data_IF_388894574180
#
_entry.id   IF_388894574180
#
_cell.length_a   1.000
_cell.length_b   1.000
_cell.length_c   1.000
_cell.angle_alpha   90.00
_cell.angle_beta   90.00
_cell.angle_gamma   90.00
#
_symmetry.space_group_name_H-M   'P 1'
#
loop_
_entity.id
_entity.type
_entity.pdbx_description
1 polymer ?
#
# COMPACT_ATOMS: atom_id res chain seq x y z
N UNK A 1 -23.84 -8.18 -43.14
CA UNK A 1 -22.73 -8.14 -41.77
C UNK A 1 -22.49 -7.43 -41.63
N UNK A 2 -21.62 -7.19 -40.21
CA UNK A 2 -20.98 -6.02 -39.93
C UNK A 2 -19.91 -6.10 -39.31
N UNK A 3 -18.36 -6.21 -39.68
CA UNK A 3 -17.00 -6.22 -39.30
C UNK A 3 -16.67 -5.04 -38.56
N UNK A 4 -17.18 -5.50 -37.59
CA UNK A 4 -15.85 -4.79 -35.85
C UNK A 4 -14.62 -4.94 -36.19
N UNK A 5 -13.95 -3.47 -36.53
CA UNK A 5 -12.29 -3.69 -36.61
C UNK A 5 -11.99 -3.21 -34.74
N UNK A 6 -11.68 -3.72 -34.32
CA UNK A 6 -10.57 -2.83 -33.03
C UNK A 6 -9.28 -2.93 -33.39
N UNK A 7 -9.44 -1.57 -33.52
CA UNK A 7 -8.31 -0.30 -33.80
C UNK A 7 -7.84 -0.66 -31.98
N UNK A 8 -6.64 -1.17 -32.07
CA UNK A 8 -5.85 -1.01 -30.14
C UNK A 8 -5.22 0.18 -30.74
N UNK A 9 -5.78 1.41 -29.50
CA UNK A 9 -5.33 2.23 -29.66
C UNK A 9 -4.17 1.92 -28.37
N UNK A 10 -3.10 1.90 -29.34
CA UNK A 10 -1.64 2.17 -28.40
C UNK A 10 -1.71 3.74 -28.04
N UNK A 11 -2.03 3.97 -26.78
CA UNK A 11 -2.11 4.90 -25.84
C UNK A 11 -1.14 5.25 -25.48
N UNK A 12 -0.38 6.54 -25.75
CA UNK A 12 1.30 7.72 -25.23
C UNK A 12 0.79 7.67 -23.62
N UNK A 13 1.16 7.39 -22.65
CA UNK A 13 1.02 7.54 -21.48
C UNK A 13 1.31 8.73 -20.93
N UNK A 14 2.56 9.69 -22.02
CA UNK A 14 2.67 10.88 -21.53
C UNK A 14 1.71 12.18 -21.65
N UNK A 15 0.67 12.13 -22.99
CA UNK A 15 0.18 13.25 -23.31
C UNK A 15 -1.31 13.46 -22.66
N UNK A 16 -1.51 12.87 -21.39
CA UNK A 16 -2.92 12.92 -20.30
C UNK A 16 -3.13 13.37 -19.27
N UNK A 17 -3.78 15.02 -18.75
CA UNK A 17 -3.75 15.64 -17.74
C UNK A 17 -4.78 15.01 -16.87
N UNK A 18 -5.25 13.98 -17.48
CA UNK A 18 -6.05 13.00 -17.04
C UNK A 18 -5.39 11.47 -16.14
N UNK A 19 -4.41 11.29 -16.38
CA UNK A 19 -3.16 10.00 -16.25
C UNK A 19 -2.80 11.30 -15.16
N UNK A 20 -3.27 10.90 -13.92
CA UNK A 20 -2.31 11.20 -12.33
C UNK A 20 -1.87 9.92 -12.11
N UNK A 21 -0.90 9.15 -12.38
CA UNK A 21 -0.49 8.38 -11.26
C UNK A 21 -0.76 8.45 -9.83
N UNK A 22 -1.66 7.68 -9.28
CA UNK A 22 -2.08 7.40 -8.09
C UNK A 22 -1.37 6.38 -7.35
N UNK A 23 -0.75 6.80 -6.52
CA UNK A 23 -0.04 5.24 -5.63
C UNK A 23 -1.13 4.96 -4.61
N UNK A 24 -1.16 3.90 -4.89
CA UNK A 24 -2.49 3.06 -4.06
C UNK A 24 -1.70 2.53 -2.57
N UNK A 25 -0.39 2.17 -2.85
CA UNK A 25 0.49 0.91 -2.09
C UNK A 25 1.96 1.22 -2.10
N UNK A 26 2.28 1.76 -0.74
CA UNK A 26 3.80 2.23 -0.43
C UNK A 26 4.55 0.67 0.62
N UNK A 27 5.55 0.00 0.23
CA UNK A 27 5.74 -1.14 1.07
C UNK A 27 7.34 -0.81 1.56
N UNK A 28 7.69 -0.56 2.90
CA UNK A 28 8.63 -0.46 3.15
C UNK A 28 9.37 -1.94 3.95
N UNK A 29 10.30 -1.91 3.27
CA UNK A 29 10.94 -3.61 3.47
C UNK A 29 12.39 -3.29 4.34
N UNK A 30 12.66 -4.56 5.28
CA UNK A 30 13.76 -3.75 6.07
C UNK A 30 14.24 -5.84 6.09
N UNK A 31 15.21 -5.93 6.72
CA UNK A 31 16.21 -7.20 6.80
C UNK A 31 15.75 -7.58 7.99
N UNK A 32 15.39 -9.19 8.11
CA UNK A 32 14.92 -10.22 9.03
C UNK A 32 15.24 -10.03 10.72
N UNK A 33 16.99 -9.37 10.34
CA UNK A 33 17.52 -8.84 12.04
C UNK A 33 16.65 -8.04 12.69
N UNK A 34 16.18 -7.20 11.52
CA UNK A 34 15.00 -6.08 12.37
C UNK A 34 13.93 -6.65 13.08
N UNK A 35 13.69 -7.63 12.77
CA UNK A 35 12.60 -8.60 13.18
C UNK A 35 12.90 -8.32 14.87
N UNK A 36 12.16 -7.12 15.60
CA UNK A 36 12.22 -7.27 17.25
C UNK A 36 11.66 -5.87 17.12
N UNK A 37 10.45 -6.00 18.50
CA UNK A 37 9.83 -4.56 18.93
C UNK A 37 10.61 -3.50 18.67
N UNK A 38 11.57 -3.39 19.00
CA UNK A 38 12.31 -2.36 18.76
C UNK A 38 12.52 -1.65 16.90
N UNK A 39 12.43 -2.32 16.53
CA UNK A 39 12.97 -2.65 14.88
C UNK A 39 11.59 -2.21 14.27
N UNK A 40 10.31 -2.78 14.47
CA UNK A 40 9.16 -2.67 14.01
C UNK A 40 8.80 -1.36 14.11
N UNK A 41 8.67 -0.70 15.74
CA UNK A 41 8.11 0.39 16.06
C UNK A 41 9.24 1.80 15.38
N UNK A 42 10.91 1.73 15.24
CA UNK A 42 11.48 2.79 14.51
C UNK A 42 10.90 2.39 13.15
N UNK A 43 10.68 1.50 12.65
CA UNK A 43 10.84 1.49 11.18
C UNK A 43 8.84 2.13 10.75
N UNK A 44 7.99 1.77 12.05
CA UNK A 44 6.60 2.18 11.40
C UNK A 44 6.47 3.95 12.25
N UNK A 45 6.90 3.96 13.06
CA UNK A 45 6.80 5.28 12.97
C UNK A 45 8.44 6.16 13.16
N UNK A 46 9.25 5.99 12.16
CA UNK A 46 10.20 6.70 11.70
C UNK A 46 10.00 6.78 10.29
N UNK A 47 10.36 6.17 9.17
CA UNK A 47 11.19 6.31 8.00
C UNK A 47 9.99 6.25 7.39
N UNK A 48 9.12 5.05 7.68
CA UNK A 48 7.24 4.48 7.05
C UNK A 48 6.84 5.75 6.91
N UNK A 49 6.57 6.33 7.92
CA UNK A 49 5.29 7.18 8.14
C UNK A 49 5.82 8.73 7.37
N UNK A 50 7.06 8.57 7.64
CA UNK A 50 7.37 9.77 6.52
C UNK A 50 7.49 10.18 5.83
N UNK A 51 7.94 8.47 5.06
CA UNK A 51 7.59 8.52 3.54
C UNK A 51 5.92 8.24 3.19
N UNK A 52 5.22 7.85 3.88
CA UNK A 52 3.45 8.10 3.55
C UNK A 52 2.90 9.26 3.48
N UNK A 53 3.90 10.23 4.58
CA UNK A 53 3.33 11.55 4.07
C UNK A 53 4.22 12.45 3.01
N UNK A 54 5.20 12.02 2.51
CA UNK A 54 5.81 12.76 1.12
C UNK A 54 4.99 12.09 -0.02
N UNK A 55 4.59 10.46 -0.05
CA UNK A 55 4.24 10.15 -0.85
C UNK A 55 2.73 10.26 -1.27
N UNK A 56 1.89 11.48 -0.76
CA UNK A 56 1.08 11.86 -1.05
C UNK A 56 0.42 12.18 -2.51
N UNK A 57 -0.31 11.19 -2.51
CA UNK A 57 -1.21 11.43 -3.78
C UNK A 57 -2.22 12.28 -3.60
N UNK A 58 -2.99 12.94 -4.57
CA UNK A 58 -4.17 13.89 -4.68
C UNK A 58 -5.01 13.80 -3.45
N UNK A 59 -5.33 12.82 -2.67
CA UNK A 59 -6.29 12.35 -2.43
C UNK A 59 -5.94 12.54 -0.34
N UNK A 60 -4.28 12.61 -0.29
CA UNK A 60 -3.51 12.64 0.97
C UNK A 60 -4.00 11.42 1.55
N UNK A 61 -4.31 10.19 0.75
CA UNK A 61 -4.82 9.01 1.34
C UNK A 61 -3.87 7.77 0.41
N UNK A 62 -3.39 6.48 1.43
CA UNK A 62 -2.33 5.54 0.69
C UNK A 62 -2.61 4.45 1.70
N UNK A 63 -2.35 3.53 1.08
CA UNK A 63 -2.07 2.16 1.88
C UNK A 63 -0.60 2.00 2.07
N UNK A 64 -0.44 1.15 3.21
CA UNK A 64 1.00 1.15 3.93
C UNK A 64 0.95 -1.02 3.54
N UNK A 65 2.33 -0.94 3.81
CA UNK A 65 2.60 -2.26 4.50
C UNK A 65 4.32 -2.46 4.91
N UNK A 66 4.23 -2.76 6.20
CA UNK A 66 5.87 -2.97 6.72
C UNK A 66 6.28 -4.12 6.74
N UNK A 67 7.16 -4.66 6.08
CA UNK A 67 7.57 -5.94 5.15
C UNK A 67 9.14 -6.29 6.23
N UNK A 68 9.39 -7.37 7.42
CA UNK A 68 10.65 -8.07 7.68
C UNK A 68 10.14 -8.97 7.66
N UNK A 69 11.74 -9.35 6.82
CA UNK A 69 11.87 -11.04 6.56
C UNK A 69 10.87 -11.31 6.25
N UNK A 70 9.82 -12.76 6.46
CA UNK A 70 8.85 -13.15 6.33
C UNK A 70 7.51 -12.82 6.64
N UNK A 71 7.87 -11.09 7.43
CA UNK A 71 6.43 -11.03 8.43
C UNK A 71 6.21 -10.00 7.70
N UNK A 72 4.87 -9.40 8.06
CA UNK A 72 4.60 -7.93 7.16
C UNK A 72 2.98 -7.35 8.54
N UNK A 73 2.92 -6.32 8.15
CA UNK A 73 1.82 -5.34 8.68
C UNK A 73 1.63 -4.65 7.64
N UNK A 74 0.11 -4.45 7.77
CA UNK A 74 -0.63 -3.43 6.78
C UNK A 74 -1.50 -2.45 7.26
N UNK A 75 -1.23 -1.16 6.99
CA UNK A 75 -1.80 -0.11 7.66
C UNK A 75 -2.65 0.84 5.92
N UNK A 76 -3.40 1.66 7.06
CA UNK A 76 -4.05 2.78 6.28
C UNK A 76 -3.90 3.97 6.56
N UNK A 77 -3.21 5.02 5.86
CA UNK A 77 -2.71 6.43 6.10
C UNK A 77 -3.39 7.31 5.34
N UNK A 78 -4.32 8.12 6.29
CA UNK A 78 -5.19 9.33 6.39
C UNK A 78 -4.24 10.87 6.55
N UNK A 79 -3.58 11.30 5.69
CA UNK A 79 -2.82 12.48 6.19
C UNK A 79 -3.62 13.74 6.60
N UNK A 80 -5.21 13.44 6.53
CA UNK A 80 -6.17 14.80 6.64
C UNK A 80 -6.61 14.26 8.23
N UNK A 81 -5.91 13.38 9.33
CA UNK A 81 -6.47 12.63 10.51
C UNK A 81 -5.73 13.56 11.35
N UNK A 82 -6.16 13.37 12.71
CA UNK A 82 -5.00 14.26 13.54
C UNK A 82 -4.12 13.25 13.45
N UNK A 83 -2.63 13.60 14.15
CA UNK A 83 -1.51 12.84 13.71
C UNK A 83 -1.42 11.74 14.51
N UNK A 84 -2.07 11.05 15.68
CA UNK A 84 -2.21 10.16 16.65
C UNK A 84 -3.25 8.96 15.58
N UNK A 85 -3.99 9.38 14.79
CA UNK A 85 -4.99 8.30 14.40
C UNK A 85 -4.72 8.77 12.95
N UNK A 86 -3.41 9.26 12.05
CA UNK A 86 -3.06 9.05 10.74
C UNK A 86 -3.22 7.97 10.03
N UNK A 87 -2.23 6.62 11.09
CA UNK A 87 -1.73 5.59 10.72
C UNK A 87 -2.60 4.62 11.69
N UNK A 88 -3.48 4.10 10.81
CA UNK A 88 -4.28 2.33 11.18
C UNK A 88 -3.91 0.99 10.62
N UNK A 89 -3.42 0.32 11.67
CA UNK A 89 -3.15 -0.92 11.39
C UNK A 89 -4.58 -1.83 10.70
N UNK A 90 -4.75 -2.46 9.50
CA UNK A 90 -5.65 -2.90 9.19
C UNK A 90 -5.94 -4.31 9.54
N UNK A 91 -4.94 -4.94 10.12
CA UNK A 91 -5.32 -6.13 10.93
C UNK A 91 -4.95 -6.66 12.29
N UNK A 92 -5.12 -7.42 13.29
CA UNK A 92 -4.53 -7.52 14.12
C UNK A 92 -3.46 -7.91 14.09
N UNK A 93 -2.01 -7.62 15.17
CA UNK A 93 -0.88 -8.27 14.98
C UNK A 93 0.14 -8.30 13.78
N UNK A 94 1.10 -9.77 13.73
CA UNK A 94 2.05 -9.49 12.67
C UNK A 94 1.67 -11.17 11.60
N UNK A 95 1.38 -10.20 9.96
CA UNK A 95 1.47 -11.55 9.37
C UNK A 95 2.91 -12.37 8.95
N UNK A 96 2.68 -13.60 9.54
CA UNK A 96 3.64 -14.36 8.99
C UNK A 96 3.74 -15.25 8.10
N UNK A 97 4.11 -15.01 6.69
CA UNK A 97 4.50 -15.77 5.62
C UNK A 97 4.69 -17.18 5.33
N UNK A 98 5.57 -17.60 6.45
CA UNK A 98 5.71 -18.62 6.69
C UNK A 98 4.73 -20.04 7.81
N UNK A 99 3.62 -19.38 8.46
CA UNK A 99 2.31 -19.85 9.27
C UNK A 99 1.69 -20.29 7.62
N UNK A 100 1.31 -21.43 8.40
CA UNK A 100 0.08 -22.14 7.03
C UNK A 100 -0.46 -21.06 6.71
N UNK A 101 -1.13 -20.23 6.72
CA UNK A 101 -2.30 -19.75 6.46
C UNK A 101 -1.34 -18.22 6.25
N UNK A 102 -0.42 -17.78 6.50
CA UNK A 102 0.42 -16.42 6.03
C UNK A 102 0.14 -15.96 4.59
N UNK A 103 0.58 -16.60 3.64
CA UNK A 103 0.00 -16.57 2.46
C UNK A 103 -0.54 -16.00 1.86
N UNK A 104 -1.90 -16.95 2.33
CA UNK A 104 -3.67 -16.53 2.27
C UNK A 104 -3.85 -15.53 2.63
N UNK A 105 -3.20 -14.91 3.97
CA UNK A 105 -3.57 -13.99 4.82
C UNK A 105 -3.02 -12.66 3.93
N UNK A 106 -1.71 -12.86 3.72
CA UNK A 106 -1.28 -11.46 2.96
C UNK A 106 -2.14 -11.49 1.35
N UNK A 107 -2.50 -12.43 0.85
CA UNK A 107 -3.54 -12.37 -0.72
C UNK A 107 -4.63 -11.98 -0.49
N UNK A 108 -5.52 -12.35 0.85
CA UNK A 108 -6.43 -11.60 1.23
C UNK A 108 -6.49 -10.05 1.40
N UNK A 109 -5.05 -9.73 2.07
CA UNK A 109 -4.79 -7.89 2.37
C UNK A 109 -4.78 -7.74 0.78
N UNK A 110 -3.85 -8.09 0.06
CA UNK A 110 -3.67 -7.59 -1.57
C UNK A 110 -4.94 -7.46 -2.14
N UNK A 111 -5.63 -7.99 -2.27
CA UNK A 111 -7.54 -8.00 -2.74
C UNK A 111 -8.09 -7.14 -2.55
N UNK A 112 -7.88 -7.00 -0.40
CA UNK A 112 -8.58 -5.62 0.02
C UNK A 112 -8.26 -4.37 -0.80
N UNK A 113 -7.25 -4.25 -1.06
CA UNK A 113 -6.12 -2.40 -0.49
C UNK A 113 -6.44 -2.67 -2.54
N UNK A 114 -6.53 -3.80 -3.03
CA UNK A 114 -7.02 -3.65 -4.99
C UNK A 114 -8.22 -3.51 -4.95
N UNK A 115 -9.07 -4.05 -4.21
CA UNK A 115 -10.93 -3.66 -3.99
C UNK A 115 -11.17 -2.13 -3.59
N UNK A 116 -10.58 -1.82 -3.16
CA UNK A 116 -10.56 -0.06 -2.24
C UNK A 116 -9.62 0.85 -2.33
N UNK A 117 -8.61 1.01 -3.34
CA UNK A 117 -7.06 1.38 -3.26
C UNK A 117 -7.64 2.44 -4.08
N UNK A 118 -8.71 2.30 -5.44
CA UNK A 118 -9.09 3.67 -5.99
C UNK A 118 -10.34 4.70 -5.30
N UNK A 119 -10.82 3.90 -4.72
CA UNK A 119 -11.83 4.91 -3.74
C UNK A 119 -10.85 6.06 -3.01
N UNK A 120 -9.36 5.27 -2.54
CA UNK A 120 -7.96 6.18 -1.82
C UNK A 120 -7.12 6.93 -2.41
N UNK A 121 -7.74 6.31 -4.05
CA UNK A 121 -6.65 7.58 -4.70
C UNK A 121 -7.43 8.93 -5.51
N UNK A 122 -8.35 8.83 -4.91
CA UNK A 122 -9.56 10.10 -6.03
C UNK A 122 -9.65 11.02 -4.50
#
# INVERSE_FOLDING_TARGET
MAVIQVMAMRQNPRDSAHWAERQILLVECKRPSSDTPAGWENTIHGQFLDDLSQTLNASERIYGAVAIGSKVRFYRFDGTAPANQQLVQLHQGTIDMCAPNGIGQVESMMNYIKANGWQWAI
#
